data_IF_531326376572
#
_entry.id   IF_531326376572
#
_cell.length_a   1.000
_cell.length_b   1.000
_cell.length_c   1.000
_cell.angle_alpha   90.00
_cell.angle_beta   90.00
_cell.angle_gamma   90.00
#
_symmetry.space_group_name_H-M   'P 1'
#
loop_
_entity.id
_entity.type
_entity.pdbx_description
1 polymer ?
#
# COMPACT_ATOMS: atom_id res chain seq x y z
N UNK A 1 -21.58 -22.22 29.59
CA UNK A 1 -20.18 -22.63 28.14
C UNK A 1 -19.35 -22.41 28.82
N UNK A 2 -18.30 -23.44 29.24
CA UNK A 2 -17.37 -23.02 29.49
C UNK A 2 -15.88 -22.98 28.91
N UNK A 3 -15.09 -22.38 29.50
CA UNK A 3 -13.78 -21.87 28.53
C UNK A 3 -13.02 -22.99 27.47
N UNK A 4 -13.41 -24.52 28.61
CA UNK A 4 -12.80 -25.77 27.45
C UNK A 4 -13.63 -25.66 26.28
N UNK A 5 -15.19 -25.53 26.16
CA UNK A 5 -15.81 -25.38 24.79
C UNK A 5 -15.70 -25.07 23.94
N UNK A 6 -14.66 -23.56 23.61
CA UNK A 6 -14.21 -22.57 22.82
C UNK A 6 -13.17 -23.04 23.19
N UNK A 7 -12.08 -23.47 23.48
CA UNK A 7 -11.18 -24.01 23.24
C UNK A 7 -11.11 -25.54 22.38
N UNK A 8 -12.05 -26.35 22.31
CA UNK A 8 -12.04 -27.56 21.77
C UNK A 8 -13.05 -26.89 20.82
N UNK A 9 -13.57 -26.15 20.19
CA UNK A 9 -14.41 -25.65 18.86
C UNK A 9 -12.91 -24.77 18.30
N UNK A 10 -11.97 -24.43 18.88
CA UNK A 10 -10.73 -23.74 18.14
C UNK A 10 -9.78 -24.93 17.58
N UNK A 11 -9.43 -25.73 18.27
CA UNK A 11 -8.60 -27.14 18.20
C UNK A 11 -9.47 -28.22 17.26
N UNK A 12 -10.94 -27.29 16.57
CA UNK A 12 -11.43 -28.42 15.36
C UNK A 12 -9.85 -28.62 14.19
N UNK A 13 -8.90 -29.46 14.08
CA UNK A 13 -8.02 -29.33 13.24
C UNK A 13 -8.23 -29.57 12.12
N UNK A 14 -8.60 -28.97 11.05
CA UNK A 14 -8.83 -29.11 9.44
C UNK A 14 -7.92 -30.21 9.15
N UNK A 15 -8.01 -31.26 9.29
CA UNK A 15 -7.03 -32.94 8.73
C UNK A 15 -7.14 -32.46 7.35
N UNK A 16 -6.84 -31.47 6.48
CA UNK A 16 -7.00 -31.61 5.14
C UNK A 16 -5.63 -32.77 4.30
N UNK A 17 -6.18 -34.03 4.75
CA UNK A 17 -5.70 -35.24 3.42
C UNK A 17 -6.49 -35.12 2.60
N UNK A 18 -6.04 -34.08 1.79
CA UNK A 18 -6.86 -34.21 0.14
C UNK A 18 -5.95 -35.30 -0.54
N UNK A 19 -6.28 -36.30 -1.44
CA UNK A 19 -5.43 -37.03 -2.15
C UNK A 19 -5.53 -35.93 -3.13
N UNK A 20 -3.96 -35.65 -3.28
CA UNK A 20 -3.00 -34.83 -4.01
C UNK A 20 -3.05 -35.32 -5.20
N UNK A 21 -3.29 -36.87 -5.68
CA UNK A 21 -2.99 -37.30 -6.96
C UNK A 21 -4.15 -37.31 -8.06
N UNK A 22 -5.09 -36.00 -7.63
CA UNK A 22 -6.09 -35.84 -8.74
C UNK A 22 -5.19 -34.59 -10.06
N UNK A 23 -5.71 -35.21 -11.11
CA UNK A 23 -4.98 -34.06 -12.08
C UNK A 23 -5.62 -32.67 -12.23
N UNK A 24 -7.00 -32.94 -12.01
CA UNK A 24 -8.28 -31.61 -12.08
C UNK A 24 -7.62 -30.73 -10.58
N UNK A 25 -7.81 -31.33 -9.47
CA UNK A 25 -7.30 -30.63 -8.62
C UNK A 25 -6.28 -29.58 -8.37
N UNK A 26 -5.30 -30.25 -9.21
CA UNK A 26 -3.88 -29.65 -9.00
C UNK A 26 -3.81 -28.23 -10.18
N UNK A 27 -4.81 -28.67 -11.19
CA UNK A 27 -4.88 -27.62 -12.19
C UNK A 27 -6.02 -26.35 -11.73
N UNK A 28 -6.68 -26.94 -10.63
CA UNK A 28 -7.51 -25.57 -9.87
C UNK A 28 -6.83 -24.60 -8.77
N UNK A 29 -5.76 -25.54 -8.02
CA UNK A 29 -4.59 -25.20 -6.90
C UNK A 29 -3.89 -24.08 -7.84
N UNK A 30 -3.26 -24.41 -9.46
CA UNK A 30 -2.41 -23.52 -9.86
C UNK A 30 -3.00 -22.31 -10.05
N UNK A 31 -4.59 -22.67 -10.79
CA UNK A 31 -5.20 -21.10 -11.04
C UNK A 31 -5.37 -20.50 -9.96
N UNK A 32 -6.05 -20.88 -9.10
CA UNK A 32 -5.90 -20.55 -6.91
C UNK A 32 -4.40 -19.39 -7.40
N UNK A 33 -3.01 -20.02 -7.34
CA UNK A 33 -2.23 -19.83 -6.62
C UNK A 33 -1.29 -18.18 -8.27
N UNK A 34 -2.27 -19.09 -8.69
CA UNK A 34 -1.32 -17.99 -10.23
C UNK A 34 -2.60 -16.84 -10.26
N UNK A 35 -3.78 -16.69 -9.71
CA UNK A 35 -4.59 -15.43 -9.68
C UNK A 35 -3.92 -15.01 -8.01
N UNK A 36 -3.79 -15.40 -6.96
CA UNK A 36 -2.86 -15.04 -5.52
C UNK A 36 -1.66 -14.02 -6.07
N UNK A 37 -0.94 -14.68 -6.81
CA UNK A 37 0.54 -14.39 -7.20
C UNK A 37 0.18 -13.48 -7.91
N UNK A 38 -0.86 -13.45 -9.24
CA UNK A 38 -1.10 -12.30 -10.45
C UNK A 38 -2.10 -11.28 -10.43
N UNK A 39 -2.29 -11.08 -9.14
CA UNK A 39 -2.97 -9.99 -7.87
C UNK A 39 -1.78 -9.48 -7.62
N UNK A 40 -0.99 -9.98 -6.79
CA UNK A 40 -0.08 -9.10 -5.89
C UNK A 40 1.52 -8.52 -6.60
N UNK A 41 1.37 -9.20 -7.77
CA UNK A 41 2.55 -8.23 -8.49
C UNK A 41 2.33 -7.41 -9.86
N UNK A 42 0.95 -6.94 -9.15
CA UNK A 42 0.34 -5.90 -10.37
C UNK A 42 1.17 -5.14 -8.89
N UNK A 43 2.47 -4.42 -9.59
CA UNK A 43 2.53 -2.95 -9.87
C UNK A 43 2.30 -2.18 -8.73
N UNK A 44 2.86 -2.41 -7.18
CA UNK A 44 3.37 -1.45 -6.29
C UNK A 44 3.68 -0.22 -6.57
N UNK A 45 2.94 0.71 -6.57
CA UNK A 45 3.33 2.02 -6.80
C UNK A 45 4.61 1.81 -5.67
N UNK A 46 5.83 2.48 -6.56
CA UNK A 46 7.20 2.77 -6.22
C UNK A 46 7.15 3.65 -4.59
N UNK A 47 6.78 2.87 -3.58
CA UNK A 47 5.89 3.54 -1.62
C UNK A 47 7.23 4.44 -1.44
N UNK A 48 8.52 4.21 -1.81
CA UNK A 48 10.27 4.88 -1.53
C UNK A 48 9.94 6.24 -2.36
N UNK A 49 9.38 6.37 -3.62
CA UNK A 49 9.70 7.43 -4.55
C UNK A 49 8.29 8.62 -3.59
N UNK A 50 6.90 7.70 -3.63
CA UNK A 50 6.28 8.64 -3.23
C UNK A 50 6.50 9.38 -1.41
N UNK A 51 7.20 8.26 -0.79
CA UNK A 51 7.73 8.77 0.24
C UNK A 51 8.64 10.18 0.32
N UNK A 52 9.59 9.93 -0.34
CA UNK A 52 10.19 11.38 -0.64
C UNK A 52 9.59 12.35 -0.94
N UNK A 53 8.70 12.33 -2.43
CA UNK A 53 8.01 13.22 -2.93
C UNK A 53 7.61 14.21 -1.67
N UNK A 54 6.01 13.48 -1.14
CA UNK A 54 5.37 13.49 0.10
C UNK A 54 6.41 14.33 0.85
N UNK A 55 7.21 14.21 1.53
CA UNK A 55 8.15 14.92 2.56
C UNK A 55 9.18 16.11 1.70
N UNK A 56 8.98 16.38 0.39
CA UNK A 56 9.68 17.47 -0.32
C UNK A 56 8.67 18.39 -0.49
N UNK A 57 7.49 18.12 -0.49
CA UNK A 57 6.21 19.23 -1.02
C UNK A 57 5.96 19.87 0.65
N UNK A 58 6.21 18.91 1.51
CA UNK A 58 6.08 19.76 3.03
C UNK A 58 7.30 20.60 3.52
N UNK A 59 8.52 20.20 2.41
CA UNK A 59 9.71 20.79 2.89
C UNK A 59 9.43 22.36 1.88
N UNK A 60 9.33 22.26 1.03
CA UNK A 60 8.76 23.19 -0.07
C UNK A 60 7.62 24.93 0.62
N UNK A 61 6.65 23.87 1.62
CA UNK A 61 6.25 24.36 1.92
C UNK A 61 6.30 25.58 3.87
N UNK A 62 7.47 24.58 3.86
CA UNK A 62 8.23 25.27 5.04
C UNK A 62 8.91 26.63 4.29
N UNK A 63 9.86 25.91 3.55
CA UNK A 63 10.80 27.40 2.75
C UNK A 63 9.52 28.72 2.23
N UNK A 64 8.76 28.27 2.03
CA UNK A 64 7.67 29.10 1.73
C UNK A 64 7.07 30.05 2.50
N UNK A 65 6.58 29.66 4.32
CA UNK A 65 6.34 30.23 5.27
C UNK A 65 7.49 31.14 5.64
N UNK A 66 8.80 30.33 5.31
CA UNK A 66 10.31 31.04 5.99
C UNK A 66 10.52 32.37 4.94
N UNK A 67 9.79 32.26 3.89
CA UNK A 67 10.00 33.53 2.81
C UNK A 67 8.95 34.59 2.97
N UNK A 68 8.06 34.27 3.82
CA UNK A 68 6.80 35.72 4.31
C UNK A 68 7.18 36.80 4.84
N UNK A 69 8.48 36.68 5.35
CA UNK A 69 8.55 38.10 6.26
C UNK A 69 9.22 38.68 5.10
N UNK A 70 10.13 38.70 3.99
CA UNK A 70 11.21 38.81 3.51
C UNK A 70 10.32 39.57 1.69
N UNK A 71 9.48 38.13 1.13
CA UNK A 71 8.48 38.06 0.23
C UNK A 71 7.77 37.45 0.11
N UNK A 72 6.26 38.21 -0.36
CA UNK A 72 5.00 38.00 -0.39
C UNK A 72 5.18 37.05 -1.57
N UNK A 73 5.21 37.88 -2.90
CA UNK A 73 5.24 37.17 -4.19
C UNK A 73 5.86 36.29 -3.75
N UNK A 74 7.62 35.50 -3.84
CA UNK A 74 8.04 34.62 -3.30
C UNK A 74 7.53 33.42 -2.68
N UNK A 75 7.23 33.73 -1.61
CA UNK A 75 6.23 32.81 -0.45
C UNK A 75 5.10 32.19 -1.36
N UNK A 76 4.09 32.70 -1.89
CA UNK A 76 2.68 32.53 -2.84
C UNK A 76 3.42 31.38 -3.73
N UNK A 77 4.62 31.98 -4.66
CA UNK A 77 4.75 31.13 -5.53
C UNK A 77 5.23 29.55 -5.13
N UNK A 78 6.18 29.51 -3.85
CA UNK A 78 6.69 28.43 -3.71
C UNK A 78 5.07 27.61 -2.82
N UNK A 79 4.82 28.06 -2.48
CA UNK A 79 3.46 27.39 -1.93
C UNK A 79 2.19 26.63 -3.19
N UNK A 80 2.09 27.63 -4.19
CA UNK A 80 1.51 27.02 -5.60
C UNK A 80 2.63 26.02 -5.82
N UNK A 81 3.97 25.93 -6.00
CA UNK A 81 4.88 25.03 -6.30
C UNK A 81 4.71 23.78 -5.72
N UNK A 82 4.30 24.12 -4.21
CA UNK A 82 4.46 22.46 -3.09
C UNK A 82 3.07 22.06 -3.95
N UNK A 83 1.62 22.76 -4.14
CA UNK A 83 0.63 21.72 -4.27
C UNK A 83 0.71 20.79 -6.16
N UNK A 84 1.12 21.80 -6.82
CA UNK A 84 1.44 20.86 -8.20
C UNK A 84 2.43 20.11 -8.23
N UNK A 85 3.34 19.73 -7.71
CA UNK A 85 4.31 19.14 -7.24
C UNK A 85 3.75 17.71 -6.61
N UNK A 86 2.99 17.93 -5.84
CA UNK A 86 1.88 16.85 -5.10
C UNK A 86 0.69 16.46 -6.12
N UNK A 87 0.51 17.28 -7.10
CA UNK A 87 -0.61 16.62 -7.90
C UNK A 87 0.09 15.77 -8.83
N UNK A 88 1.06 16.30 -9.29
CA UNK A 88 2.01 15.20 -10.60
C UNK A 88 2.41 14.29 -9.63
N UNK A 89 2.53 14.02 -8.66
CA UNK A 89 3.13 12.64 -7.71
C UNK A 89 1.80 11.88 -7.54
N UNK A 90 0.87 12.48 -6.86
CA UNK A 90 -0.67 11.90 -6.92
C UNK A 90 -1.02 11.29 -7.98
N UNK A 91 -0.45 11.44 -9.15
CA UNK A 91 -0.56 11.34 -10.76
C UNK A 91 0.39 10.19 -11.18
N UNK A 92 1.53 10.06 -10.56
CA UNK A 92 2.25 9.33 -10.78
C UNK A 92 2.23 7.86 -10.33
#
# INVERSE_FOLDING_TARGET
MSDREIMTAKNGSINTSVPVNDPNVSKEVDKIVKQLAGANIKELPDAYLHQKISFFKSGVRILGYCFIPFSLGWATAFLILSEVIGIIEELV
#
